data_IF_834365366507
#
_entry.id   IF_834365366507
#
_cell.length_a   1.000
_cell.length_b   1.000
_cell.length_c   1.000
_cell.angle_alpha   90.00
_cell.angle_beta   90.00
_cell.angle_gamma   90.00
#
_symmetry.space_group_name_H-M   'P 1'
#
loop_
_entity.id
_entity.type
_entity.pdbx_description
1 polymer ?
#
# COMPACT_ATOMS: atom_id res chain seq x y z
N UNK A 1 -4.40 7.25 -13.35
CA UNK A 1 -4.46 7.66 -11.81
C UNK A 1 -3.34 8.47 -11.36
N UNK A 2 -2.55 8.95 -12.37
CA UNK A 2 -1.62 10.33 -12.05
C UNK A 2 -2.18 11.67 -11.60
N UNK A 3 -3.24 12.33 -12.38
CA UNK A 3 -4.42 13.25 -12.18
C UNK A 3 -5.12 13.25 -11.24
N UNK A 4 -5.34 12.02 -10.85
CA UNK A 4 -6.07 11.61 -9.68
C UNK A 4 -5.87 12.21 -8.20
N UNK A 5 -4.35 11.32 -8.30
CA UNK A 5 -3.58 11.64 -7.21
C UNK A 5 -2.98 13.36 -7.32
N UNK A 6 -2.67 13.33 -8.02
CA UNK A 6 -2.64 15.16 -7.68
C UNK A 6 -3.44 16.01 -7.64
N UNK A 7 -4.81 15.83 -8.06
CA UNK A 7 -5.70 16.54 -7.47
C UNK A 7 -6.53 16.45 -6.12
N UNK A 8 -5.94 14.79 -5.90
CA UNK A 8 -6.24 14.65 -3.81
C UNK A 8 -5.49 15.23 -3.07
N UNK A 9 -3.85 15.50 -3.55
CA UNK A 9 -2.81 16.77 -3.21
C UNK A 9 -2.47 17.82 -3.34
N UNK A 10 -4.05 18.44 -4.34
CA UNK A 10 -3.91 19.89 -4.14
C UNK A 10 -4.98 20.28 -3.28
N UNK A 11 -5.78 19.20 -3.18
CA UNK A 11 -6.88 19.44 -2.27
C UNK A 11 -6.41 19.47 -0.65
N UNK A 12 -5.56 18.52 -0.69
CA UNK A 12 -4.30 18.32 1.02
C UNK A 12 -3.66 19.53 1.07
N UNK A 13 -3.47 21.01 0.29
CA UNK A 13 -2.93 21.64 0.58
C UNK A 13 -1.15 21.94 -0.10
N UNK A 14 -1.16 20.37 -0.62
CA UNK A 14 0.28 20.42 -1.58
C UNK A 14 1.03 21.31 -2.72
N UNK A 15 1.70 21.64 -2.77
CA UNK A 15 2.31 22.43 -4.04
C UNK A 15 2.72 21.04 -4.88
N UNK A 16 1.62 21.06 -6.28
CA UNK A 16 1.81 19.71 -7.22
C UNK A 16 2.48 20.31 -8.15
N UNK A 17 3.24 19.94 -8.85
CA UNK A 17 3.85 19.61 -10.35
C UNK A 17 3.32 18.39 -11.01
N UNK A 18 3.06 18.40 -12.32
CA UNK A 18 2.49 17.65 -13.06
C UNK A 18 3.43 17.69 -14.88
N UNK A 19 4.32 16.37 -15.25
CA UNK A 19 5.13 16.52 -16.49
C UNK A 19 4.01 15.06 -16.83
N UNK A 20 3.92 15.64 -18.15
CA UNK A 20 3.30 14.56 -19.18
C UNK A 20 4.06 14.88 -20.48
N UNK A 21 4.44 14.33 -21.09
CA UNK A 21 5.12 14.00 -22.37
C UNK A 21 3.85 13.85 -23.55
N UNK A 22 2.78 13.39 -23.63
CA UNK A 22 1.86 13.00 -24.30
C UNK A 22 0.71 14.60 -23.93
N UNK A 23 0.46 15.43 -25.40
CA UNK A 23 -0.02 16.69 -25.42
C UNK A 23 -1.53 16.12 -25.43
N UNK A 24 -1.86 15.06 -26.16
CA UNK A 24 -3.32 14.67 -25.54
C UNK A 24 -4.01 14.06 -24.22
N UNK A 25 -2.94 14.49 -23.48
CA UNK A 25 -3.08 14.22 -21.87
C UNK A 25 -3.06 15.46 -20.86
N UNK A 26 -2.25 16.22 -21.78
CA UNK A 26 -1.47 17.74 -21.38
C UNK A 26 -2.94 18.37 -21.20
N UNK A 27 -3.16 18.67 -20.02
CA UNK A 27 -5.03 18.82 -19.53
C UNK A 27 -4.79 20.07 -18.37
N UNK A 28 -4.14 21.57 -18.90
CA UNK A 28 -3.94 22.44 -17.55
C UNK A 28 -5.33 22.75 -16.80
N UNK A 29 -6.07 22.81 -17.70
CA UNK A 29 -7.59 23.20 -17.58
C UNK A 29 -8.04 22.27 -16.25
N UNK A 30 -8.09 21.22 -16.69
CA UNK A 30 -8.40 20.21 -15.16
C UNK A 30 -7.84 19.98 -13.63
N UNK A 31 -6.47 20.84 -13.53
CA UNK A 31 -6.19 21.52 -12.40
C UNK A 31 -5.22 22.59 -12.74
N UNK A 32 -5.95 23.62 -12.54
CA UNK A 32 -5.18 24.75 -12.67
C UNK A 32 -4.21 25.29 -11.67
N UNK A 33 -4.31 24.88 -10.71
CA UNK A 33 -3.61 25.28 -9.11
C UNK A 33 -2.15 24.24 -9.72
N UNK A 34 -2.03 23.53 -10.38
CA UNK A 34 -0.69 22.45 -10.66
C UNK A 34 -0.22 23.56 -11.85
N UNK A 35 1.62 23.34 -11.16
CA UNK A 35 2.71 23.46 -12.20
C UNK A 35 2.58 22.38 -13.40
N UNK A 36 2.46 22.39 -14.92
CA UNK A 36 1.91 22.02 -15.51
C UNK A 36 3.89 21.94 -16.51
N UNK A 37 4.07 20.78 -16.89
CA UNK A 37 5.42 20.58 -17.70
C UNK A 37 5.40 19.90 -18.93
N UNK A 38 5.23 20.17 -20.43
CA UNK A 38 5.15 18.85 -21.27
C UNK A 38 6.56 18.69 -21.27
N UNK A 39 6.47 17.38 -21.48
CA UNK A 39 8.11 16.98 -21.30
C UNK A 39 7.91 15.67 -21.03
N UNK A 40 8.96 14.94 -21.36
CA UNK A 40 9.00 13.32 -20.72
C UNK A 40 10.26 13.48 -20.01
N UNK A 41 9.39 13.08 -19.21
CA UNK A 41 10.08 12.50 -16.96
C UNK A 41 11.21 11.88 -17.43
N UNK A 42 11.40 10.79 -18.37
CA UNK A 42 12.73 9.72 -19.10
C UNK A 42 14.12 10.75 -19.33
N UNK A 43 13.59 11.75 -19.42
CA UNK A 43 15.14 12.46 -20.08
C UNK A 43 15.67 13.58 -19.15
N UNK A 44 16.92 13.47 -18.61
CA UNK A 44 17.50 14.35 -17.94
C UNK A 44 17.28 15.79 -17.57
N UNK A 45 17.31 16.39 -19.35
CA UNK A 45 17.49 17.77 -19.49
C UNK A 45 15.69 18.56 -18.46
N UNK A 46 14.59 17.24 -19.20
CA UNK A 46 13.06 17.72 -18.78
C UNK A 46 13.20 18.01 -17.51
N UNK A 47 14.06 16.95 -16.81
CA UNK A 47 13.97 16.99 -15.41
C UNK A 47 14.86 18.31 -14.33
N UNK A 48 15.86 18.69 -15.51
CA UNK A 48 16.41 19.95 -15.00
C UNK A 48 15.54 21.09 -15.53
N UNK A 49 15.13 21.00 -16.40
CA UNK A 49 13.61 22.26 -16.54
C UNK A 49 13.02 22.30 -15.75
N UNK A 50 12.44 21.06 -15.34
CA UNK A 50 11.32 21.25 -14.42
C UNK A 50 11.62 21.76 -12.83
N UNK A 51 13.11 21.75 -12.43
CA UNK A 51 13.47 22.18 -11.75
C UNK A 51 13.70 21.26 -10.51
N UNK A 52 13.64 19.61 -11.00
CA UNK A 52 12.92 18.23 -9.85
C UNK A 52 14.18 18.64 -8.28
N UNK A 53 15.24 19.13 -8.26
CA UNK A 53 16.18 19.49 -7.19
C UNK A 53 15.26 19.78 -5.95
N UNK A 54 13.99 20.65 -6.70
CA UNK A 54 13.37 21.63 -5.84
C UNK A 54 11.92 20.94 -5.01
N UNK A 55 12.02 19.09 -5.28
CA UNK A 55 10.71 18.59 -5.17
C UNK A 55 11.28 17.58 -3.92
N UNK A 56 10.26 17.86 -3.33
CA UNK A 56 10.08 16.61 -1.87
C UNK A 56 10.21 15.43 -1.92
N UNK A 57 8.98 15.49 -2.87
CA UNK A 57 8.41 13.93 -3.54
C UNK A 57 8.71 13.87 -4.78
N UNK A 58 9.04 12.82 -5.26
CA UNK A 58 8.70 12.04 -6.89
C UNK A 58 7.74 11.04 -6.49
N UNK A 59 6.49 11.46 -7.63
CA UNK A 59 5.39 10.25 -7.73
C UNK A 59 5.59 9.80 -9.13
N UNK A 60 5.95 8.76 -9.66
CA UNK A 60 5.69 8.14 -10.71
C UNK A 60 5.14 7.09 -10.98
N UNK A 61 3.67 7.92 -11.91
CA UNK A 61 2.37 7.33 -11.88
C UNK A 61 1.98 7.09 -13.61
N UNK A 62 2.97 6.65 -14.21
CA UNK A 62 2.83 6.04 -15.59
C UNK A 62 1.97 4.95 -15.77
N UNK A 63 1.80 4.89 -16.93
CA UNK A 63 0.83 3.81 -17.37
C UNK A 63 2.48 2.50 -17.73
N UNK A 64 3.67 2.78 -17.94
CA UNK A 64 4.91 2.03 -18.19
C UNK A 64 5.80 1.95 -17.05
N UNK A 65 5.95 0.61 -16.61
CA UNK A 65 6.82 -0.13 -15.69
C UNK A 65 8.03 0.50 -15.74
N UNK A 66 8.18 0.67 -16.96
CA UNK A 66 9.95 0.90 -17.10
C UNK A 66 10.15 2.15 -17.23
N UNK A 67 9.24 3.27 -17.45
CA UNK A 67 9.15 4.39 -17.30
C UNK A 67 9.54 4.74 -15.79
N UNK A 68 8.37 4.44 -14.82
CA UNK A 68 8.36 4.35 -13.49
C UNK A 68 9.84 4.32 -13.20
N UNK A 69 10.24 3.17 -13.30
CA UNK A 69 11.54 3.19 -12.65
C UNK A 69 13.06 3.61 -13.07
N UNK A 70 13.08 4.30 -14.96
CA UNK A 70 13.96 5.58 -15.22
C UNK A 70 13.44 6.91 -14.04
N UNK A 71 12.57 7.28 -14.20
CA UNK A 71 12.22 8.42 -13.66
C UNK A 71 12.24 8.47 -12.17
N UNK A 72 11.95 7.39 -11.45
CA UNK A 72 12.81 7.05 -9.85
C UNK A 72 13.89 6.96 -9.96
N UNK A 73 14.74 6.26 -10.39
CA UNK A 73 16.09 6.56 -10.51
C UNK A 73 16.69 7.28 -10.99
N UNK A 74 16.20 8.68 -11.91
CA UNK A 74 17.16 9.60 -12.29
C UNK A 74 16.55 10.67 -11.22
N UNK A 75 15.47 10.96 -10.19
CA UNK A 75 14.82 11.50 -9.39
C UNK A 75 15.59 10.87 -8.32
N UNK A 76 16.25 10.03 -7.63
CA UNK A 76 17.25 9.55 -6.64
C UNK A 76 18.35 9.76 -7.00
N UNK A 77 19.26 9.62 -8.18
CA UNK A 77 20.32 9.63 -7.97
C UNK A 77 20.81 11.21 -8.62
N UNK A 78 20.07 11.64 -9.79
CA UNK A 78 20.64 12.73 -10.24
C UNK A 78 19.95 14.34 -9.27
N UNK A 79 19.03 14.36 -9.38
CA UNK A 79 18.51 15.13 -8.07
C UNK A 79 18.03 14.56 -6.73
N UNK A 80 18.73 13.55 -6.22
CA UNK A 80 18.31 13.91 -5.25
C UNK A 80 17.16 14.14 -4.21
N UNK A 81 15.86 13.03 -4.76
CA UNK A 81 14.64 13.70 -3.90
C UNK A 81 14.45 13.01 -2.83
N UNK A 82 13.86 13.36 -2.18
CA UNK A 82 14.02 12.47 -0.50
C UNK A 82 12.94 11.34 -0.36
N UNK A 83 12.51 11.31 -1.29
CA UNK A 83 11.01 10.35 -1.34
C UNK A 83 10.77 10.35 -2.79
N UNK A 84 10.77 8.72 -3.29
CA UNK A 84 10.06 8.75 -4.42
C UNK A 84 8.94 7.32 -4.57
N UNK A 85 7.70 7.91 -4.81
CA UNK A 85 7.05 6.62 -4.74
C UNK A 85 6.85 6.61 -5.95
N UNK A 86 6.45 5.27 -6.93
CA UNK A 86 6.70 4.20 -7.89
C UNK A 86 5.15 3.37 -7.87
N UNK A 87 4.30 3.82 -9.00
CA UNK A 87 2.96 3.13 -8.54
C UNK A 87 4.28 1.84 -9.86
N UNK A 88 3.18 0.21 -9.76
CA UNK A 88 3.55 -0.54 -10.06
C UNK A 88 2.27 -1.33 -11.17
N UNK A 89 2.79 -1.13 -12.05
CA UNK A 89 1.53 -1.49 -13.51
C UNK A 89 0.97 -2.84 -13.13
N UNK A 90 2.37 -3.87 -13.86
CA UNK A 90 2.67 -5.26 -13.48
C UNK A 90 2.87 -5.87 -12.62
N UNK A 91 2.28 -6.54 -11.42
CA UNK A 91 2.78 -7.92 -10.30
C UNK A 91 3.87 -8.21 -10.52
N UNK A 92 4.33 -8.85 -11.55
CA UNK A 92 5.20 -9.72 -12.43
C UNK A 92 6.47 -8.39 -11.73
N UNK A 93 6.48 -7.21 -12.40
CA UNK A 93 7.42 -6.48 -12.02
C UNK A 93 8.17 -5.85 -10.42
N UNK A 94 7.21 -6.42 -9.66
CA UNK A 94 6.82 -5.52 -8.40
C UNK A 94 8.60 -5.18 -7.54
N UNK A 95 9.13 -7.04 -7.90
CA UNK A 95 10.45 -6.77 -7.56
C UNK A 95 11.84 -6.21 -7.71
N UNK A 96 11.45 -5.28 -9.30
CA UNK A 96 12.20 -4.08 -9.20
C UNK A 96 12.07 -2.65 -8.50
N UNK A 97 11.26 -2.63 -8.14
CA UNK A 97 10.45 -1.56 -7.84
C UNK A 97 11.27 -1.37 -5.90
N UNK A 98 12.40 -1.09 -5.81
CA UNK A 98 12.95 -1.42 -4.54
C UNK A 98 13.98 0.00 -4.38
N UNK A 99 14.85 0.14 -3.61
CA UNK A 99 15.96 1.30 -3.18
C UNK A 99 17.01 1.36 -4.15
N UNK A 100 17.26 -0.20 -5.30
CA UNK A 100 18.58 0.04 -6.27
C UNK A 100 18.11 0.73 -7.64
N UNK A 101 16.68 0.63 -7.33
CA UNK A 101 16.47 1.56 -8.54
C UNK A 101 15.38 3.27 -8.31
N UNK A 102 15.69 3.60 -6.83
CA UNK A 102 15.56 4.54 -6.45
C UNK A 102 14.08 4.60 -5.64
N UNK A 103 13.72 3.25 -5.65
CA UNK A 103 12.13 3.57 -4.84
C UNK A 103 12.13 3.56 -3.45
N UNK A 104 11.19 4.16 -3.13
CA UNK A 104 11.16 4.30 -1.21
C UNK A 104 9.90 3.62 -1.48
N UNK A 105 9.04 3.86 -2.09
CA UNK A 105 7.46 2.89 -1.78
C UNK A 105 6.88 3.02 -3.10
N UNK A 106 6.63 1.51 -3.08
CA UNK A 106 6.25 0.95 -4.55
C UNK A 106 4.43 0.75 -4.16
N UNK A 107 3.70 0.96 -5.06
CA UNK A 107 2.33 0.90 -4.71
C UNK A 107 1.74 -0.20 -6.27
N UNK A 108 1.37 -1.14 -6.08
CA UNK A 108 0.43 -2.23 -6.66
C UNK A 108 -0.76 -1.71 -6.39
N UNK A 109 -1.56 -1.00 -7.71
CA UNK A 109 -2.59 -1.10 -8.04
C UNK A 109 -3.26 -2.27 -8.09
N UNK A 110 -3.02 -3.41 -8.71
CA UNK A 110 -3.70 -4.57 -9.24
C UNK A 110 -3.84 -5.37 -7.64
N UNK A 111 -2.52 -4.98 -6.99
CA UNK A 111 -2.81 -5.99 -5.71
C UNK A 111 -3.48 -5.17 -4.72
N UNK A 112 -3.41 -3.99 -4.54
CA UNK A 112 -4.22 -3.25 -3.79
C UNK A 112 -6.20 -3.85 -3.85
N UNK A 113 -6.23 -3.56 -4.74
CA UNK A 113 -7.80 -4.00 -5.36
C UNK A 113 -7.83 -5.46 -5.15
N UNK A 114 -7.10 -6.29 -5.38
CA UNK A 114 -7.25 -7.90 -5.02
C UNK A 114 -7.59 -8.14 -3.90
N UNK A 115 -6.23 -7.70 -3.10
CA UNK A 115 -6.74 -7.46 -1.54
C UNK A 115 -7.71 -6.96 -1.45
N UNK A 116 -8.48 -6.11 -1.43
CA UNK A 116 -9.66 -5.50 -1.24
C UNK A 116 -10.79 -6.64 -1.51
N UNK A 117 -10.57 -7.25 -3.03
CA UNK A 117 -11.87 -7.55 -3.57
C UNK A 117 -11.70 -9.06 -2.45
N UNK A 118 -10.93 -9.51 -2.27
CA UNK A 118 -10.81 -11.30 -1.41
C UNK A 118 -10.77 -11.05 -0.02
N UNK A 119 -10.86 -9.64 0.79
CA UNK A 119 -10.98 -9.24 2.34
C UNK A 119 -12.88 -8.98 2.41
N UNK A 120 -13.70 -8.35 0.91
CA UNK A 120 -14.90 -8.58 0.69
C UNK A 120 -15.64 -9.70 1.05
N UNK A 121 -14.84 -11.14 0.17
CA UNK A 121 -15.33 -12.26 0.23
C UNK A 121 -14.69 -13.27 0.94
N UNK A 122 -14.05 -13.02 1.87
CA UNK A 122 -13.35 -14.32 2.79
C UNK A 122 -14.03 -13.97 4.00
N UNK A 123 -14.24 -15.26 4.55
CA UNK A 123 -15.24 -14.67 6.16
C UNK A 123 -13.75 -16.30 6.71
N UNK A 124 -13.66 -16.11 7.65
CA UNK A 124 -12.97 -17.16 8.50
C UNK A 124 -11.29 -17.62 7.86
N UNK A 125 -10.65 -16.53 7.24
CA UNK A 125 -8.97 -16.72 6.73
C UNK A 125 -8.79 -15.12 7.25
N UNK A 126 -7.38 -15.67 7.36
CA UNK A 126 -6.68 -13.97 7.13
C UNK A 126 -6.21 -13.54 5.95
N UNK A 127 -6.38 -12.28 5.43
CA UNK A 127 -6.20 -11.12 4.60
C UNK A 127 -5.30 -10.55 4.59
N UNK A 128 -4.13 -10.59 3.79
CA UNK A 128 -3.31 -9.27 4.16
C UNK A 128 -3.79 -7.72 3.00
N UNK A 129 -3.81 -7.08 4.06
CA UNK A 129 -4.78 -5.69 3.44
C UNK A 129 -3.39 -4.37 2.52
N UNK A 130 -2.10 -5.11 3.39
CA UNK A 130 -1.21 -3.94 3.08
C UNK A 130 -0.10 -4.47 3.49
N UNK A 131 0.94 -4.19 2.98
CA UNK A 131 2.58 -4.60 3.21
C UNK A 131 3.45 -2.92 3.38
N UNK A 132 3.59 -3.04 4.67
CA UNK A 132 4.91 -1.87 5.31
C UNK A 132 6.84 -1.89 4.91
N UNK A 133 7.00 -2.17 3.50
CA UNK A 133 8.30 -2.13 3.13
C UNK A 133 9.17 -1.93 3.87
N UNK A 134 9.11 -0.93 4.80
CA UNK A 134 10.38 -0.65 5.58
C UNK A 134 10.47 -1.07 6.67
N UNK A 135 8.99 -1.65 7.20
CA UNK A 135 9.32 -2.19 8.56
C UNK A 135 9.25 -3.98 8.51
N UNK A 136 9.08 -4.82 7.09
CA UNK A 136 8.61 -5.76 6.86
C UNK A 136 7.36 -6.55 7.40
N UNK A 137 6.43 -5.28 7.38
CA UNK A 137 5.15 -5.69 8.36
C UNK A 137 4.16 -5.71 7.12
N UNK A 138 3.45 -6.61 8.15
CA UNK A 138 1.48 -6.27 6.97
C UNK A 138 0.82 -6.25 8.17
N UNK A 139 -0.38 -5.55 7.28
CA UNK A 139 -1.72 -4.99 8.13
C UNK A 139 -2.91 -5.91 7.09
N UNK A 140 -2.55 -7.22 8.30
CA UNK A 140 -3.72 -8.38 7.84
C UNK A 140 -5.21 -7.95 8.83
N UNK A 141 -6.10 -8.71 7.93
CA UNK A 141 -7.38 -8.65 8.99
C UNK A 141 -8.17 -10.22 8.88
N UNK A 142 -8.88 -10.65 9.55
CA UNK A 142 -9.97 -11.22 9.66
C UNK A 142 -10.93 -10.99 9.88
N UNK A 143 -12.32 -11.90 9.44
CA UNK A 143 -13.68 -11.46 10.15
C UNK A 143 -13.78 -13.55 10.16
N UNK A 144 -14.23 -13.08 11.57
CA UNK A 144 -14.59 -14.14 12.06
C UNK A 144 -15.97 -14.79 11.97
N UNK A 145 -16.08 -16.00 11.49
CA UNK A 145 -17.30 -16.42 11.29
C UNK A 145 -18.08 -16.61 12.99
N UNK A 146 -19.33 -16.53 12.73
CA UNK A 146 -20.59 -16.52 13.31
C UNK A 146 -20.30 -17.80 14.44
N UNK A 147 -19.93 -18.70 14.31
CA UNK A 147 -19.63 -20.00 14.93
C UNK A 147 -18.51 -19.88 15.42
N UNK A 148 -17.30 -19.10 15.48
CA UNK A 148 -16.28 -19.22 15.80
C UNK A 148 -15.75 -19.68 17.25
N UNK A 149 -14.90 -20.76 17.16
CA UNK A 149 -14.46 -21.55 19.00
C UNK A 149 -13.91 -19.74 19.21
N UNK A 150 -13.14 -18.62 19.41
CA UNK A 150 -13.27 -17.78 19.52
C UNK A 150 -14.34 -16.49 20.58
N UNK A 151 -15.25 -17.11 20.22
CA UNK A 151 -16.44 -16.37 20.68
C UNK A 151 -16.39 -16.34 21.89
N UNK A 152 -16.63 -15.64 22.60
CA UNK A 152 -16.46 -15.26 24.02
C UNK A 152 -15.37 -15.43 24.62
N UNK A 153 -14.71 -15.96 24.62
CA UNK A 153 -13.01 -15.62 25.03
C UNK A 153 -12.58 -14.52 24.97
N UNK A 154 -12.12 -13.84 26.34
CA UNK A 154 -11.14 -12.40 25.97
C UNK A 154 -10.25 -12.86 25.06
N UNK A 155 -9.43 -11.48 24.59
CA UNK A 155 -8.39 -10.73 24.10
C UNK A 155 -7.54 -11.56 24.38
N UNK A 156 -6.70 -11.52 25.54
CA UNK A 156 -5.76 -12.61 26.21
C UNK A 156 -5.31 -13.63 26.15
N UNK A 157 -6.54 -14.30 25.57
CA UNK A 157 -6.78 -15.68 25.37
C UNK A 157 -6.61 -15.94 23.92
N UNK A 158 -6.08 -15.08 23.20
CA UNK A 158 -5.40 -15.30 21.78
C UNK A 158 -3.82 -15.45 21.86
N UNK A 159 -3.57 -16.77 22.23
CA UNK A 159 -1.80 -16.61 22.40
C UNK A 159 -1.00 -15.77 21.33
N UNK A 160 -1.42 -14.57 21.29
CA UNK A 160 -0.61 -13.85 19.98
C UNK A 160 1.32 -14.08 20.15
N UNK A 161 1.51 -14.22 18.78
CA UNK A 161 2.82 -14.30 18.74
C UNK A 161 3.58 -13.38 19.06
N UNK A 162 5.32 -13.15 19.44
CA UNK A 162 5.66 -11.61 19.48
C UNK A 162 5.60 -11.05 18.04
N UNK A 163 5.84 -9.68 18.03
CA UNK A 163 6.03 -9.23 16.63
C UNK A 163 4.21 -9.20 15.66
N UNK A 164 3.05 -9.47 16.84
CA UNK A 164 1.87 -9.69 16.63
C UNK A 164 1.04 -8.42 17.41
N UNK A 165 0.46 -7.46 16.59
CA UNK A 165 -0.66 -6.16 17.59
C UNK A 165 -2.08 -6.23 16.81
N UNK A 166 -3.07 -6.96 17.52
CA UNK A 166 -3.90 -6.62 17.57
C UNK A 166 -4.40 -5.25 17.55
N UNK A 167 -4.80 -4.46 16.58
CA UNK A 167 -4.97 -3.08 16.65
C UNK A 167 -6.32 -2.50 16.85
N UNK A 168 -7.09 -3.26 16.23
CA UNK A 168 -8.40 -3.08 16.46
C UNK A 168 -9.67 -3.76 15.90
N UNK A 169 -10.19 -4.08 16.87
CA UNK A 169 -11.68 -5.29 16.97
C UNK A 169 -13.04 -3.64 15.82
N UNK A 170 -13.28 -4.69 14.49
CA UNK A 170 -14.27 -3.76 14.11
C UNK A 170 -15.88 -4.53 14.21
N UNK A 171 -17.24 -4.22 14.84
CA UNK A 171 -18.32 -4.55 15.44
C UNK A 171 -19.30 -3.99 14.89
N UNK A 172 -19.63 -4.47 14.16
CA UNK A 172 -20.78 -3.73 12.52
C UNK A 172 -20.44 -2.44 13.10
N UNK A 173 -21.04 -1.15 12.84
CA UNK A 173 -20.70 0.31 12.79
C UNK A 173 -19.40 0.65 13.99
N UNK A 174 -19.19 -0.24 15.18
CA UNK A 174 -18.06 0.21 16.05
C UNK A 174 -16.77 -0.43 16.15
N UNK A 175 -16.48 0.43 16.30
CA UNK A 175 -14.65 0.36 16.28
C UNK A 175 -14.03 0.15 18.19
N UNK A 176 -13.12 -0.75 18.44
CA UNK A 176 -13.19 -1.07 19.80
C UNK A 176 -11.64 -1.24 19.85
N UNK A 177 -10.75 -0.50 20.57
CA UNK A 177 -9.63 -0.61 20.76
C UNK A 177 -9.87 -1.75 21.74
N UNK A 178 -8.48 -2.54 21.43
CA UNK A 178 -8.97 -4.10 22.19
C UNK A 178 -8.27 -4.16 23.45
N UNK A 179 -8.81 -4.55 24.43
CA UNK A 179 -8.02 -4.57 25.79
C UNK A 179 -7.97 -5.85 26.07
N UNK A 180 -7.54 -6.53 27.22
CA UNK A 180 -7.08 -7.64 27.38
C UNK A 180 -8.39 -8.26 27.93
N UNK A 181 -9.35 -7.72 28.34
CA UNK A 181 -10.37 -8.32 29.15
C UNK A 181 -11.34 -8.36 27.88
N UNK A 182 -11.62 -7.64 26.73
CA UNK A 182 -12.56 -7.73 25.65
C UNK A 182 -12.68 -8.98 25.20
N UNK A 183 -14.51 -9.34 25.39
CA UNK A 183 -14.73 -10.43 24.64
C UNK A 183 -14.64 -10.38 23.11
N UNK A 184 -14.33 -11.63 22.56
CA UNK A 184 -14.13 -11.77 21.04
C UNK A 184 -15.37 -12.40 20.59
N UNK A 185 -16.30 -11.79 19.81
CA UNK A 185 -17.48 -12.51 19.09
C UNK A 185 -17.94 -13.21 17.52
N UNK A 186 -18.51 -13.63 17.51
CA UNK A 186 -19.12 -13.74 15.95
C UNK A 186 -19.17 -13.01 14.97
N UNK A 187 -18.54 -12.87 13.92
CA UNK A 187 -19.07 -11.67 13.19
C UNK A 187 -17.87 -10.23 13.51
N UNK A 188 -16.93 -10.68 14.46
CA UNK A 188 -15.69 -9.75 14.52
C UNK A 188 -15.03 -9.51 13.72
N UNK A 189 -14.56 -8.72 13.18
CA UNK A 189 -13.41 -8.30 12.00
C UNK A 189 -12.47 -8.08 12.96
N UNK A 190 -11.03 -8.60 12.96
CA UNK A 190 -9.96 -8.20 13.94
C UNK A 190 -8.50 -7.67 12.61
N UNK A 191 -8.09 -6.81 13.31
CA UNK A 191 -7.30 -6.16 12.36
C UNK A 191 -5.80 -6.05 13.08
N UNK A 192 -4.99 -7.27 12.28
CA UNK A 192 -3.64 -6.90 12.82
C UNK A 192 -2.25 -6.27 12.40
N UNK A 193 -1.19 -5.50 12.76
CA UNK A 193 -0.01 -5.64 12.69
C UNK A 193 0.61 -6.98 13.03
N UNK A 194 1.61 -7.38 11.74
CA UNK A 194 2.32 -8.35 11.96
C UNK A 194 3.56 -8.62 11.49
N UNK A 195 4.60 -8.90 11.78
CA UNK A 195 5.93 -9.45 10.57
C UNK A 195 5.71 -10.57 9.79
N UNK A 196 6.18 -10.27 8.79
CA UNK A 196 5.98 -11.03 7.35
C UNK A 196 6.13 -12.66 8.18
N UNK A 197 6.85 -12.90 8.66
CA UNK A 197 7.86 -13.82 9.22
C UNK A 197 7.05 -14.88 10.03
N UNK A 198 6.55 -14.00 10.75
CA UNK A 198 5.07 -14.85 11.92
C UNK A 198 3.63 -14.75 11.30
N UNK A 199 3.30 -14.96 10.30
CA UNK A 199 2.02 -14.31 9.79
C UNK A 199 1.59 -16.18 9.43
N UNK A 200 2.12 -17.14 9.58
CA UNK A 200 1.98 -18.78 10.04
C UNK A 200 1.53 -18.89 11.49
N UNK A 201 2.32 -18.31 12.44
CA UNK A 201 1.95 -18.49 13.79
C UNK A 201 0.67 -17.62 14.21
N UNK A 202 0.51 -16.50 13.91
CA UNK A 202 -0.96 -15.75 13.62
C UNK A 202 -1.95 -16.65 13.36
N UNK A 203 -1.50 -17.40 12.39
CA UNK A 203 -3.03 -18.27 11.61
C UNK A 203 -3.03 -19.13 12.52
N UNK A 204 -2.08 -19.81 13.37
CA UNK A 204 -2.34 -21.22 13.83
C UNK A 204 -2.99 -20.87 15.79
N UNK A 205 -2.70 -19.41 16.00
CA UNK A 205 -3.33 -19.02 17.47
C UNK A 205 -4.65 -18.41 17.18
N UNK A 206 -5.41 -17.89 15.44
CA UNK A 206 -6.27 -17.97 15.62
C UNK A 206 -7.11 -19.37 15.17
N UNK A 207 -6.43 -20.47 15.26
CA UNK A 207 -6.74 -21.74 14.80
C UNK A 207 -7.69 -22.10 13.24
N UNK A 208 -6.71 -21.45 12.32
CA UNK A 208 -6.87 -21.15 10.81
C UNK A 208 -6.09 -22.52 10.37
N UNK A 209 -6.23 -22.73 9.40
CA UNK A 209 -5.22 -23.95 8.78
C UNK A 209 -4.16 -23.32 8.37
N UNK A 210 -3.14 -23.42 7.89
CA UNK A 210 -1.98 -23.10 7.21
C UNK A 210 -2.22 -22.60 5.85
N UNK A 211 -1.38 -21.66 5.76
CA UNK A 211 -1.87 -21.44 4.37
C UNK A 211 -1.72 -21.99 3.45
N UNK A 212 -2.64 -22.57 2.33
CA UNK A 212 -2.02 -23.39 1.15
C UNK A 212 -0.88 -22.55 0.33
N UNK A 213 0.31 -23.45 0.24
CA UNK A 213 1.09 -22.88 -0.73
C UNK A 213 0.82 -23.25 -2.04
N UNK A 214 0.75 -21.50 -2.54
CA UNK A 214 0.40 -21.61 -4.01
C UNK A 214 1.62 -22.13 -4.39
N UNK A 215 2.49 -22.74 -5.20
CA UNK A 215 2.91 -23.53 -5.50
C UNK A 215 2.67 -22.64 -7.10
N UNK A 216 4.07 -21.96 -7.36
CA UNK A 216 4.37 -21.26 -8.34
C UNK A 216 3.97 -22.05 -9.90
N UNK A 217 3.72 -22.05 -10.54
CA UNK A 217 3.20 -22.60 -12.11
C UNK A 217 3.87 -21.65 -13.03
#
# INVERSE_FOLDING_TARGET
>A
VGLAIAKELLISGHTVMVIERNAANFLPELLPRARWVHADACELDSLEEAELQNVDVMIAATGDDKANLVVSLLAKIEFAVRRVVARVNDPVNEWLFDESWGVDVAVSTPQMIASLVEEAVTIGDLVRLMTFRQSKANLVEITLPEDTALAGKPVRRLALPRDVALVTILRGARVIVPTPDDPIEGGDELLFVTSVEVEDQLRQALGLAPAESVESN
#
